data_IF_601339303183
#
_entry.id   IF_601339303183
#
_cell.length_a   1.000
_cell.length_b   1.000
_cell.length_c   1.000
_cell.angle_alpha   90.00
_cell.angle_beta   90.00
_cell.angle_gamma   90.00
#
_symmetry.space_group_name_H-M   'P 1'
#
loop_
_entity.id
_entity.type
_entity.pdbx_description
1 polymer ?
#
# COMPACT_ATOMS: atom_id res chain seq x y z
N UNK A 1 -68.19 -36.82 -3.60
CA UNK A 1 -69.12 -36.26 -3.04
C UNK A 1 -68.59 -35.07 -2.07
N UNK A 2 -68.06 -34.04 -2.10
CA UNK A 2 -69.43 -33.11 -3.10
C UNK A 2 -68.76 -31.61 -3.24
N UNK A 3 -69.15 -31.33 -4.27
CA UNK A 3 -68.90 -29.78 -4.02
C UNK A 3 -69.98 -28.79 -3.38
N UNK A 4 -69.28 -27.27 -3.29
CA UNK A 4 -70.18 -26.20 -3.09
C UNK A 4 -69.63 -25.00 -3.88
N UNK A 5 -70.51 -24.29 -4.34
CA UNK A 5 -69.98 -23.19 -5.56
C UNK A 5 -69.90 -22.16 -4.50
N UNK A 6 -68.99 -21.32 -4.87
CA UNK A 6 -69.75 -19.31 -5.67
C UNK A 6 -70.89 -18.54 -4.85
N UNK A 7 -71.12 -17.33 -4.80
CA UNK A 7 -70.18 -16.64 -6.09
C UNK A 7 -69.49 -15.20 -5.44
N UNK A 8 -69.05 -14.66 -6.80
CA UNK A 8 -68.31 -12.80 -6.74
C UNK A 8 -70.12 -12.36 -7.09
N UNK A 9 -69.55 -10.71 -6.43
CA UNK A 9 -70.09 -9.54 -7.32
C UNK A 9 -69.40 -8.03 -7.24
N UNK A 10 -69.39 -7.83 -7.95
CA UNK A 10 -68.77 -6.21 -8.43
C UNK A 10 -69.45 -5.05 -7.60
N UNK A 11 -68.97 -4.04 -7.35
CA UNK A 11 -69.37 -2.69 -7.09
C UNK A 11 -67.99 -1.84 -7.78
N UNK A 12 -67.94 -1.02 -8.39
CA UNK A 12 -67.26 0.04 -8.44
C UNK A 12 -67.55 1.30 -7.75
N UNK A 13 -66.69 2.54 -7.05
CA UNK A 13 -66.73 3.52 -7.52
C UNK A 13 -65.77 4.25 -6.29
N UNK A 14 -64.85 5.19 -7.27
CA UNK A 14 -63.88 6.55 -6.77
C UNK A 14 -63.31 6.47 -4.74
N UNK A 15 -62.56 7.27 -5.08
CA UNK A 15 -61.59 7.49 -3.78
C UNK A 15 -62.32 8.72 -3.47
N UNK A 16 -61.95 9.55 -2.40
CA UNK A 16 -60.69 10.63 -2.60
C UNK A 16 -59.65 10.27 -1.10
N UNK A 17 -58.74 11.02 -1.91
CA UNK A 17 -57.24 11.43 -0.67
C UNK A 17 -57.10 11.85 1.00
N UNK A 18 -56.61 11.19 1.43
CA UNK A 18 -56.52 11.59 2.94
C UNK A 18 -56.23 10.40 3.99
N UNK A 19 -55.17 10.19 4.34
CA UNK A 19 -54.58 9.37 5.79
C UNK A 19 -54.29 9.92 6.13
N UNK A 20 -54.60 10.76 7.61
CA UNK A 20 -53.71 10.81 8.94
C UNK A 20 -53.15 9.74 9.72
N UNK A 21 -51.87 9.66 10.28
CA UNK A 21 -51.66 9.03 11.03
C UNK A 21 -51.34 9.87 12.16
N UNK A 22 -52.01 9.31 13.77
CA UNK A 22 -51.48 9.17 14.65
C UNK A 22 -50.62 8.24 15.62
N UNK A 23 -49.74 8.80 16.08
CA UNK A 23 -49.21 7.79 17.18
C UNK A 23 -49.83 6.42 18.42
N UNK A 24 -49.54 5.80 19.12
CA UNK A 24 -48.19 5.64 19.74
C UNK A 24 -47.95 4.18 19.95
N UNK A 25 -46.43 3.83 20.31
CA UNK A 25 -45.53 4.85 21.27
C UNK A 25 -43.77 4.77 20.94
N UNK A 26 -42.39 5.03 21.43
CA UNK A 26 -41.38 4.51 21.34
C UNK A 26 -40.80 4.35 22.57
N UNK A 27 -39.97 3.36 22.67
CA UNK A 27 -39.14 3.24 23.73
C UNK A 27 -37.71 2.49 23.33
N UNK A 28 -36.54 3.68 23.97
CA UNK A 28 -35.08 3.35 24.11
C UNK A 28 -34.29 2.87 22.86
N UNK A 29 -33.55 3.73 22.62
CA UNK A 29 -32.34 3.79 21.61
C UNK A 29 -31.44 3.43 22.35
N UNK A 30 -30.47 2.92 21.78
CA UNK A 30 -29.00 2.46 22.77
C UNK A 30 -28.08 4.25 22.77
N UNK A 31 -27.33 4.47 23.64
CA UNK A 31 -26.68 5.63 23.53
C UNK A 31 -25.29 5.75 22.45
N UNK A 32 -25.51 6.68 21.92
CA UNK A 32 -24.80 7.54 20.68
C UNK A 32 -23.62 8.09 21.13
N UNK A 33 -22.63 7.45 21.17
CA UNK A 33 -21.40 7.93 21.47
C UNK A 33 -21.17 9.25 20.41
N UNK A 34 -21.65 10.66 20.42
CA UNK A 34 -21.23 11.51 20.25
C UNK A 34 -20.59 12.41 20.76
N UNK A 35 -19.19 12.30 20.97
CA UNK A 35 -18.47 13.66 21.74
C UNK A 35 -18.28 14.73 20.69
N UNK A 36 -18.51 15.57 21.20
CA UNK A 36 -18.56 16.59 20.15
C UNK A 36 -16.84 17.31 19.60
N UNK A 37 -16.53 16.82 18.37
CA UNK A 37 -14.87 17.61 17.80
C UNK A 37 -15.59 19.00 17.95
N UNK A 38 -15.27 19.51 18.97
CA UNK A 38 -15.78 21.36 18.78
C UNK A 38 -15.33 22.16 18.26
N UNK A 39 -15.38 22.44 16.94
CA UNK A 39 -15.23 23.85 16.03
C UNK A 39 -13.55 24.03 15.32
N UNK A 40 -13.62 23.50 14.61
CA UNK A 40 -13.15 24.45 13.24
C UNK A 40 -13.80 24.30 12.00
N UNK A 41 -14.64 25.65 12.15
CA UNK A 41 -15.92 25.38 10.94
C UNK A 41 -15.47 25.98 9.91
N UNK A 42 -15.70 25.50 8.43
CA UNK A 42 -15.52 26.29 7.39
C UNK A 42 -14.27 26.18 6.15
N UNK A 43 -14.33 26.32 5.64
CA UNK A 43 -13.33 26.04 4.59
C UNK A 43 -12.07 27.17 4.82
N UNK A 44 -11.56 27.26 5.87
CA UNK A 44 -10.64 28.08 6.24
C UNK A 44 -9.60 28.11 4.79
N UNK A 45 -8.80 29.41 4.34
CA UNK A 45 -8.24 29.77 3.00
C UNK A 45 -6.83 28.93 3.73
N UNK A 46 -6.72 28.04 3.37
CA UNK A 46 -5.38 27.46 3.19
C UNK A 46 -3.82 27.89 3.04
N UNK A 47 -4.16 29.01 2.10
CA UNK A 47 -3.47 29.86 1.17
C UNK A 47 -3.00 30.71 2.56
N UNK A 48 -3.99 31.30 3.23
CA UNK A 48 -4.12 32.51 4.21
C UNK A 48 -3.56 31.94 5.71
N UNK A 49 -3.45 30.74 6.00
CA UNK A 49 -3.32 30.21 7.52
C UNK A 49 -1.89 29.43 6.80
N UNK A 50 -1.82 29.03 5.56
CA UNK A 50 0.19 29.17 5.16
C UNK A 50 0.69 30.22 5.44
N UNK A 51 0.20 31.58 5.03
CA UNK A 51 0.73 32.82 4.87
C UNK A 51 1.23 33.47 6.31
N UNK A 52 -0.13 33.69 7.31
CA UNK A 52 0.26 33.28 8.67
C UNK A 52 1.18 32.89 9.18
N UNK A 53 1.35 31.54 9.18
CA UNK A 53 2.29 30.57 9.42
C UNK A 53 3.76 30.32 9.00
N UNK A 54 3.54 31.22 7.63
CA UNK A 54 5.06 31.85 7.12
C UNK A 54 5.72 33.35 7.75
N UNK A 55 5.01 33.67 8.42
CA UNK A 55 5.22 35.12 9.08
C UNK A 55 5.60 34.71 10.80
N UNK A 56 5.21 33.33 10.82
CA UNK A 56 5.44 32.97 12.50
C UNK A 56 7.38 32.67 12.55
N UNK A 57 7.60 32.78 13.55
CA UNK A 57 9.36 32.81 14.22
C UNK A 57 9.42 31.21 14.41
N UNK A 58 10.17 30.48 14.24
CA UNK A 58 10.67 29.20 14.59
C UNK A 58 10.17 29.08 16.31
N UNK A 59 10.55 30.17 17.20
CA UNK A 59 9.90 29.70 18.38
C UNK A 59 8.18 30.06 18.68
N UNK A 60 7.77 30.48 17.90
CA UNK A 60 6.18 30.56 17.64
C UNK A 60 5.58 29.65 17.05
N UNK A 61 6.24 28.75 16.37
CA UNK A 61 5.65 27.52 15.48
C UNK A 61 5.93 26.20 16.46
N UNK A 62 6.72 26.20 17.28
CA UNK A 62 7.01 25.53 18.26
C UNK A 62 6.22 25.46 19.27
N UNK A 63 6.00 26.70 19.93
CA UNK A 63 4.65 26.96 20.89
C UNK A 63 3.32 26.31 20.60
N UNK A 64 3.19 26.68 19.37
CA UNK A 64 2.18 26.13 18.58
C UNK A 64 1.78 24.55 18.14
N UNK A 65 2.81 24.02 17.79
CA UNK A 65 2.82 22.50 18.27
C UNK A 65 2.71 21.94 19.27
N UNK A 66 3.49 21.92 20.35
CA UNK A 66 3.28 22.11 21.69
C UNK A 66 1.81 21.96 22.22
N UNK A 67 1.11 23.23 21.87
CA UNK A 67 -0.10 23.25 22.18
C UNK A 67 -0.93 22.11 21.71
N UNK A 68 -1.11 22.14 20.14
CA UNK A 68 -1.54 21.01 19.55
C UNK A 68 -1.32 19.65 19.92
N UNK A 69 -0.35 19.18 20.65
CA UNK A 69 -0.04 17.98 20.99
C UNK A 69 -0.61 18.06 22.72
N UNK A 70 -1.27 18.95 23.19
CA UNK A 70 -1.50 18.88 24.68
C UNK A 70 -3.48 18.65 24.35
N UNK A 71 -4.08 19.81 23.93
CA UNK A 71 -5.48 20.05 23.24
C UNK A 71 -6.19 18.47 22.78
N UNK A 72 -6.01 17.93 21.93
CA UNK A 72 -6.10 16.94 21.21
C UNK A 72 -5.44 15.51 21.40
N UNK A 73 -6.36 14.46 22.25
CA UNK A 73 -5.55 13.18 22.05
C UNK A 73 -5.44 12.40 20.76
N UNK A 74 -5.79 12.61 20.03
CA UNK A 74 -6.20 11.24 18.58
C UNK A 74 -5.40 12.83 17.28
N UNK A 75 -5.10 13.58 18.04
CA UNK A 75 -4.44 14.53 16.92
C UNK A 75 -3.70 13.88 15.69
N UNK A 76 -3.76 14.75 14.69
CA UNK A 76 -2.65 14.33 13.67
C UNK A 76 -1.19 13.87 13.63
N UNK A 77 -0.83 14.98 14.33
CA UNK A 77 0.64 14.89 14.54
C UNK A 77 1.02 14.07 15.85
N UNK A 78 0.29 13.62 16.86
CA UNK A 78 0.19 12.45 17.47
C UNK A 78 0.24 10.96 16.59
N UNK A 79 -0.82 10.89 15.87
CA UNK A 79 -0.80 9.44 14.88
C UNK A 79 0.32 9.82 14.38
N UNK A 80 1.35 10.89 13.21
CA UNK A 80 2.16 10.82 12.51
C UNK A 80 3.12 10.15 13.20
N UNK A 81 3.66 11.31 15.20
CA UNK A 81 4.76 10.68 15.75
C UNK A 81 5.06 9.35 16.27
N UNK A 82 3.11 8.56 16.24
CA UNK A 82 3.02 7.24 16.63
C UNK A 82 3.25 6.39 15.29
N UNK A 83 3.72 6.98 14.53
CA UNK A 83 3.75 6.16 12.97
C UNK A 83 2.16 5.43 12.36
N UNK A 84 0.96 5.69 12.98
CA UNK A 84 -0.09 5.49 12.41
C UNK A 84 -0.68 6.34 10.92
N UNK A 85 -1.42 5.78 10.79
CA UNK A 85 -2.13 6.62 9.25
C UNK A 85 -2.38 8.00 9.68
N UNK A 86 -2.31 8.95 9.28
CA UNK A 86 -2.44 10.39 9.25
C UNK A 86 -2.35 11.26 7.91
N UNK A 87 -2.76 12.47 7.57
CA UNK A 87 -2.97 12.92 6.87
C UNK A 87 -1.96 14.30 6.39
N UNK A 88 -1.32 13.72 5.90
CA UNK A 88 -0.06 14.71 5.46
C UNK A 88 -0.75 16.28 5.14
N UNK A 89 -1.78 16.09 4.26
CA UNK A 89 -2.50 17.56 4.07
C UNK A 89 -2.78 18.56 5.25
N UNK A 90 -3.01 18.05 6.80
CA UNK A 90 -3.40 18.68 7.83
C UNK A 90 -2.07 19.58 8.23
N UNK A 91 -3.05 21.26 8.41
CA UNK A 91 -2.40 22.25 8.97
C UNK A 91 -1.04 22.17 9.93
N UNK A 92 -1.75 20.86 11.36
CA UNK A 92 -0.32 20.87 11.98
C UNK A 92 0.77 20.24 11.84
N UNK A 93 0.64 19.28 10.58
CA UNK A 93 1.77 18.39 10.03
C UNK A 93 2.14 19.33 9.34
N UNK A 94 1.65 20.46 7.93
CA UNK A 94 2.57 21.34 7.48
C UNK A 94 3.21 22.22 8.44
N UNK A 95 2.83 22.41 9.14
CA UNK A 95 3.65 23.58 10.55
C UNK A 95 4.73 23.02 10.81
N UNK A 96 5.10 21.75 11.41
CA UNK A 96 5.82 20.96 11.59
C UNK A 96 7.19 20.79 10.22
N UNK A 97 6.40 20.69 9.21
CA UNK A 97 6.79 20.29 8.12
C UNK A 97 7.42 21.90 7.61
N UNK A 98 6.79 22.62 7.37
CA UNK A 98 7.34 24.05 6.90
C UNK A 98 8.18 24.88 8.49
N UNK A 99 8.21 24.83 9.23
CA UNK A 99 9.02 24.77 10.79
C UNK A 99 10.30 24.41 10.13
N UNK A 100 10.88 23.11 10.11
CA UNK A 100 11.65 22.03 9.97
C UNK A 100 12.32 22.44 8.54
N UNK A 101 11.85 22.80 7.44
CA UNK A 101 12.55 22.91 6.30
C UNK A 101 13.08 24.74 6.38
N UNK A 102 12.36 25.35 7.13
CA UNK A 102 12.47 27.14 7.43
C UNK A 102 14.38 26.82 7.65
N UNK A 103 14.29 26.25 8.89
CA UNK A 103 15.72 25.69 9.87
C UNK A 103 16.42 24.88 9.35
N UNK A 104 16.07 24.27 8.34
CA UNK A 104 17.32 23.60 7.51
C UNK A 104 18.08 24.41 6.33
N UNK A 105 17.51 25.63 5.79
CA UNK A 105 17.46 26.86 5.26
C UNK A 105 18.54 27.84 5.73
N UNK A 106 18.14 28.01 6.75
CA UNK A 106 18.89 29.11 7.86
C UNK A 106 20.27 28.18 7.93
N UNK A 107 20.52 27.48 8.47
CA UNK A 107 21.97 26.03 8.46
C UNK A 107 22.51 26.04 7.66
N UNK A 108 21.53 26.00 6.56
CA UNK A 108 22.44 25.94 4.95
C UNK A 108 22.95 27.74 4.21
N UNK A 109 22.44 28.65 5.56
CA UNK A 109 23.27 30.64 5.57
C UNK A 109 23.79 30.77 6.64
N UNK A 110 23.97 29.79 7.38
CA UNK A 110 25.25 30.25 8.59
C UNK A 110 26.61 29.62 8.01
N UNK A 111 27.53 30.68 8.24
CA UNK A 111 29.30 30.71 8.06
C UNK A 111 29.46 29.05 8.92
N UNK A 112 30.46 28.45 7.94
CA UNK A 112 30.61 27.43 8.27
C UNK A 112 31.53 27.15 9.57
N UNK A 113 32.13 28.07 10.12
CA UNK A 113 33.24 28.45 11.13
C UNK A 113 32.26 29.15 12.15
N UNK A 114 31.20 29.40 12.02
CA UNK A 114 30.10 29.71 13.45
C UNK A 114 29.50 28.44 14.15
N UNK A 115 30.52 27.53 14.56
CA UNK A 115 29.99 26.26 15.30
C UNK A 115 28.88 26.30 16.31
N UNK A 116 28.52 27.13 16.78
CA UNK A 116 28.26 27.39 17.82
C UNK A 116 26.73 27.58 17.47
N UNK A 117 26.65 28.87 16.89
CA UNK A 117 25.21 28.56 16.14
C UNK A 117 24.68 27.99 15.52
N UNK A 118 25.67 27.21 14.79
CA UNK A 118 25.35 26.11 13.94
C UNK A 118 24.57 24.54 14.78
N UNK A 119 25.02 24.54 16.19
CA UNK A 119 24.66 23.53 16.97
C UNK A 119 23.55 23.40 17.56
N UNK A 120 23.51 25.24 17.70
CA UNK A 120 22.33 25.54 18.64
C UNK A 120 20.88 25.26 17.62
N UNK A 121 21.24 25.60 16.31
CA UNK A 121 20.21 25.42 15.34
C UNK A 121 20.04 23.76 14.87
N UNK A 122 21.06 23.44 14.83
CA UNK A 122 20.69 21.70 14.62
C UNK A 122 20.30 20.99 15.96
N UNK A 123 20.69 21.21 17.27
CA UNK A 123 19.42 21.11 18.26
C UNK A 123 18.42 21.21 18.00
N UNK A 124 18.27 22.36 17.60
CA UNK A 124 16.59 22.82 17.22
C UNK A 124 15.89 21.89 16.45
N UNK A 125 17.10 21.35 15.34
CA UNK A 125 16.47 20.78 13.98
C UNK A 125 16.05 19.34 14.70
N UNK A 126 17.29 18.34 14.90
CA UNK A 126 17.27 17.51 15.16
C UNK A 126 16.66 16.48 16.38
N UNK A 127 16.22 15.42 16.18
CA UNK A 127 15.84 14.38 16.88
C UNK A 127 16.63 14.05 18.17
N UNK A 128 17.91 13.37 17.94
CA UNK A 128 19.07 13.17 18.91
C UNK A 128 20.64 13.31 18.09
N UNK A 129 21.14 14.38 18.60
CA UNK A 129 22.32 14.53 17.74
C UNK A 129 23.52 15.07 18.57
N UNK A 130 25.30 14.33 18.28
CA UNK A 130 26.44 14.90 19.32
C UNK A 130 27.19 15.95 18.53
N UNK A 131 27.28 17.17 19.09
CA UNK A 131 28.26 18.19 18.89
C UNK A 131 29.94 17.47 18.10
N UNK A 132 30.34 16.08 18.06
CA UNK A 132 30.95 16.09 17.16
C UNK A 132 30.60 15.99 16.00
N UNK A 133 29.67 15.57 15.88
CA UNK A 133 29.04 15.75 14.06
C UNK A 133 29.46 16.83 13.21
N UNK A 134 29.77 16.86 12.05
CA UNK A 134 30.25 17.67 10.88
C UNK A 134 29.02 17.43 10.19
N UNK A 135 28.03 18.61 10.10
CA UNK A 135 27.29 18.30 8.66
C UNK A 135 27.61 19.65 7.73
N UNK A 136 27.75 19.39 6.53
CA UNK A 136 28.01 20.86 5.66
C UNK A 136 27.00 21.51 4.71
N UNK A 137 27.17 22.52 4.07
CA UNK A 137 25.88 23.01 3.91
C UNK A 137 24.75 22.21 2.71
N UNK A 138 23.49 23.07 3.11
CA UNK A 138 22.44 22.44 1.73
C UNK A 138 22.48 21.28 2.67
N UNK A 139 21.75 21.33 3.37
CA UNK A 139 20.85 20.10 4.08
C UNK A 139 19.46 20.37 3.60
N UNK A 140 18.57 19.19 3.44
CA UNK A 140 17.42 19.28 3.30
C UNK A 140 16.82 18.13 3.73
N UNK A 141 15.20 18.67 4.66
CA UNK A 141 14.42 17.49 5.71
C UNK A 141 13.39 17.41 5.11
N UNK A 142 12.41 16.15 5.67
CA UNK A 142 10.62 16.76 5.54
C UNK A 142 10.37 17.32 7.20
N UNK A 143 10.80 17.19 8.24
CA UNK A 143 10.72 17.47 9.61
C UNK A 143 11.44 17.09 10.69
N UNK A 144 12.99 17.14 10.80
CA UNK A 144 13.73 17.05 11.06
C UNK A 144 13.92 16.10 12.32
N UNK A 145 13.20 16.24 12.73
CA UNK A 145 12.90 16.05 14.29
C UNK A 145 13.30 14.63 14.55
N UNK A 146 12.82 13.62 13.03
CA UNK A 146 12.51 12.37 12.86
C UNK A 146 14.24 11.60 13.39
N UNK A 147 15.29 12.99 12.83
CA UNK A 147 16.75 12.19 12.51
C UNK A 147 17.61 12.14 13.73
N UNK A 148 18.37 10.78 13.93
CA UNK A 148 19.20 10.81 14.60
C UNK A 148 20.48 10.14 14.27
N UNK A 149 21.15 11.17 14.60
CA UNK A 149 22.49 11.09 14.36
C UNK A 149 23.89 10.85 15.24
N UNK A 150 24.27 9.80 15.58
CA UNK A 150 25.42 9.23 16.35
C UNK A 150 27.12 10.12 16.49
N UNK A 151 27.66 10.27 17.53
CA UNK A 151 28.99 10.81 17.31
C UNK A 151 30.32 10.69 15.98
N UNK A 152 30.81 11.78 16.17
CA UNK A 152 31.84 11.86 14.97
C UNK A 152 31.51 11.22 13.72
N UNK A 153 30.50 11.69 13.19
CA UNK A 153 29.52 11.15 12.34
C UNK A 153 29.97 12.79 10.69
N UNK A 154 30.35 12.41 9.76
CA UNK A 154 30.44 13.70 8.79
C UNK A 154 29.58 13.20 7.81
N UNK A 155 29.25 14.41 7.19
CA UNK A 155 27.56 14.76 6.54
C UNK A 155 28.34 15.43 5.40
N UNK A 156 28.31 14.98 3.58
CA UNK A 156 28.83 16.04 3.09
C UNK A 156 28.00 16.91 2.42
N UNK A 157 27.96 17.70 1.48
CA UNK A 157 26.95 18.82 0.63
C UNK A 157 25.90 18.16 0.41
N UNK A 158 25.08 18.94 0.17
CA UNK A 158 23.25 18.73 -0.80
C UNK A 158 22.92 17.37 -0.14
N UNK A 159 22.89 17.06 1.66
CA UNK A 159 22.54 16.10 1.83
C UNK A 159 20.59 16.11 1.75
N UNK A 160 19.55 15.37 1.62
CA UNK A 160 18.13 14.67 1.91
C UNK A 160 17.71 13.86 2.79
N UNK A 161 17.63 14.14 3.78
CA UNK A 161 16.91 13.16 4.79
C UNK A 161 15.33 13.47 4.63
N UNK A 162 14.49 12.75 4.43
CA UNK A 162 13.18 12.17 4.46
C UNK A 162 12.72 11.31 5.09
N UNK A 163 12.51 12.47 6.09
CA UNK A 163 12.11 11.64 7.83
C UNK A 163 11.23 11.56 8.05
N UNK A 164 10.16 11.13 6.88
CA UNK A 164 8.74 10.57 7.37
C UNK A 164 8.63 10.01 9.07
N UNK A 165 9.55 8.62 8.75
CA UNK A 165 10.05 7.90 9.72
C UNK A 165 11.27 8.25 10.42
N UNK A 166 11.73 7.29 11.27
CA UNK A 166 12.91 7.63 12.30
C UNK A 166 13.91 7.19 11.53
N UNK A 167 15.21 8.41 11.59
CA UNK A 167 16.01 7.73 10.57
C UNK A 167 17.59 7.66 11.51
N UNK A 168 18.13 6.64 11.44
CA UNK A 168 19.30 6.37 12.80
C UNK A 168 20.65 6.34 11.86
N UNK A 169 21.48 6.85 11.90
CA UNK A 169 22.95 7.33 12.06
C UNK A 169 23.87 6.94 12.55
N UNK A 170 24.38 5.52 12.26
CA UNK A 170 25.19 5.06 13.70
C UNK A 170 26.60 6.17 13.91
N UNK A 171 27.32 5.73 14.76
CA UNK A 171 28.51 6.33 15.21
C UNK A 171 29.64 6.08 14.27
N UNK A 172 30.70 7.21 13.81
CA UNK A 172 31.65 7.64 13.05
C UNK A 172 31.21 7.05 11.47
N UNK A 173 30.16 7.67 11.12
CA UNK A 173 29.71 7.37 9.81
C UNK A 173 30.21 8.35 8.68
N UNK A 174 30.40 8.26 7.56
CA UNK A 174 31.25 9.36 6.63
C UNK A 174 29.93 9.23 5.09
N UNK A 175 29.65 10.10 5.40
CA UNK A 175 28.15 10.14 4.16
C UNK A 175 28.95 11.18 2.76
N UNK A 176 28.96 10.46 1.45
CA UNK A 176 29.65 11.78 0.43
C UNK A 176 28.53 12.53 -0.10
N UNK A 177 28.63 13.43 -1.25
CA UNK A 177 28.08 13.97 -1.58
C UNK A 177 27.14 13.67 -2.85
N UNK A 178 25.61 14.56 -2.71
CA UNK A 178 25.03 13.69 -4.01
C UNK A 178 25.43 13.93 -5.53
N UNK A 179 25.32 13.00 -6.23
CA UNK A 179 25.93 12.95 -7.31
C UNK A 179 27.13 12.69 -8.00
N UNK A 180 27.88 12.57 -7.23
CA UNK A 180 29.14 12.54 -7.41
C UNK A 180 29.82 11.30 -7.69
N UNK A 181 29.88 10.51 -9.02
CA UNK A 181 30.19 9.08 -9.45
C UNK A 181 31.92 8.36 -9.06
N UNK A 182 32.54 9.08 -8.68
CA UNK A 182 33.76 8.74 -8.42
C UNK A 182 34.03 8.32 -6.09
N UNK A 183 32.80 8.13 -5.79
CA UNK A 183 32.84 7.88 -4.45
C UNK A 183 32.66 6.38 -4.04
N UNK A 184 33.54 6.05 -3.13
CA UNK A 184 33.79 4.73 -2.15
C UNK A 184 33.06 4.62 -0.59
N UNK A 185 31.74 5.61 -0.54
CA UNK A 185 30.96 5.94 0.20
C UNK A 185 29.62 5.91 -0.03
N UNK A 186 28.45 5.80 1.35
CA UNK A 186 27.26 6.09 0.59
C UNK A 186 26.88 7.79 0.83
N UNK A 187 25.99 7.38 -0.70
CA UNK A 187 25.71 9.21 -0.89
C UNK A 187 24.45 9.94 0.08
N UNK A 188 24.84 11.33 -0.11
CA UNK A 188 23.69 11.77 0.86
C UNK A 188 22.51 12.31 0.71
N UNK A 189 22.04 11.01 -0.11
CA UNK A 189 20.51 10.86 -0.11
C UNK A 189 19.67 9.47 1.05
N UNK A 190 20.07 10.38 2.18
CA UNK A 190 19.82 9.01 3.30
C UNK A 190 17.94 8.85 3.38
N UNK A 191 17.54 8.02 3.02
CA UNK A 191 16.60 7.47 2.69
C UNK A 191 16.79 6.59 4.28
N UNK A 192 16.07 6.84 4.95
CA UNK A 192 16.59 6.29 6.45
C UNK A 192 17.22 4.79 6.46
N UNK A 193 18.04 4.29 6.93
CA UNK A 193 18.88 3.06 7.62
C UNK A 193 18.44 2.54 8.60
N UNK A 194 17.43 2.61 9.00
CA UNK A 194 16.31 1.88 9.47
C UNK A 194 15.24 1.77 8.33
N UNK A 195 15.16 2.10 7.54
CA UNK A 195 14.24 1.36 6.22
C UNK A 195 15.16 0.33 5.76
N UNK A 196 14.82 -0.86 6.57
CA UNK A 196 14.53 -2.22 5.89
C UNK A 196 13.22 -1.92 5.16
N UNK A 197 12.19 -1.09 5.70
CA UNK A 197 10.70 -1.15 5.29
C UNK A 197 10.11 0.18 5.16
N UNK A 198 10.98 1.35 4.35
CA UNK A 198 10.22 2.53 3.07
C UNK A 198 10.76 2.52 2.22
N UNK A 199 10.84 1.22 1.41
CA UNK A 199 9.90 1.19 0.27
C UNK A 199 8.66 2.02 0.24
N UNK A 200 7.90 2.22 -0.14
CA UNK A 200 6.38 1.86 -0.11
C UNK A 200 5.82 0.99 -0.41
N UNK A 201 6.91 -0.22 0.08
CA UNK A 201 6.09 -1.41 0.51
C UNK A 201 5.04 -1.03 1.37
N UNK A 202 3.85 -0.71 0.53
CA UNK A 202 2.17 -0.46 1.64
C UNK A 202 1.96 -1.91 1.83
N UNK A 203 2.03 -2.43 2.92
CA UNK A 203 1.70 -4.00 3.41
C UNK A 203 0.33 -3.84 3.52
N UNK A 204 -0.65 -4.39 2.53
CA UNK A 204 -1.72 -4.17 2.80
C UNK A 204 -2.28 -5.04 4.36
N UNK A 205 -2.87 -4.14 4.53
CA UNK A 205 -3.07 -4.71 5.90
C UNK A 205 -4.75 -5.35 5.62
N UNK A 206 -4.60 -6.91 5.84
CA UNK A 206 -5.44 -7.54 5.36
C UNK A 206 -6.80 -7.95 6.35
N UNK A 207 -6.89 -7.10 7.15
CA UNK A 207 -7.71 -6.72 8.58
C UNK A 207 -8.79 -5.81 7.70
N UNK A 208 -8.59 -5.33 6.57
CA UNK A 208 -9.53 -4.57 5.59
C UNK A 208 -10.42 -5.83 5.03
N UNK A 209 -11.71 -5.27 4.57
CA UNK A 209 -12.66 -5.78 3.52
C UNK A 209 -12.21 -6.29 2.47
N UNK A 210 -12.20 -7.56 1.96
CA UNK A 210 -12.44 -7.82 0.20
C UNK A 210 -12.16 -7.04 -0.82
N UNK A 211 -13.11 -6.00 -0.82
CA UNK A 211 -13.08 -4.82 -1.51
C UNK A 211 -12.37 -3.59 -2.06
N UNK A 212 -11.83 -3.74 0.01
CA UNK A 212 -10.96 -2.65 -0.15
C UNK A 212 -9.53 -3.34 -0.29
N UNK A 213 -8.97 -4.33 -0.04
CA UNK A 213 -8.06 -5.07 -0.52
C UNK A 213 -7.45 -5.45 -1.81
N UNK A 214 -8.52 -5.83 -2.69
CA UNK A 214 -8.51 -6.11 -3.78
C UNK A 214 -7.82 -5.34 -4.67
N UNK A 215 -7.58 -4.20 -5.09
CA UNK A 215 -7.12 -3.34 -5.85
C UNK A 215 -5.96 -2.90 -5.22
N UNK A 216 -5.18 -2.89 -4.26
CA UNK A 216 -4.14 -3.04 -3.12
C UNK A 216 -3.15 -4.00 -4.10
N UNK A 217 -3.84 -5.20 -4.21
CA UNK A 217 -3.20 -6.56 -4.83
C UNK A 217 -2.58 -6.34 -6.16
N UNK A 218 -3.23 -5.21 -7.04
CA UNK A 218 -2.90 -5.22 -8.17
C UNK A 218 -1.69 -4.31 -8.94
N UNK A 219 -0.70 -5.46 -9.24
CA UNK A 219 0.68 -5.23 -9.30
C UNK A 219 1.44 -6.05 -8.96
N UNK A 220 1.01 -5.89 -7.73
CA UNK A 220 1.78 -6.83 -6.31
C UNK A 220 2.56 -8.49 -7.01
N UNK A 221 3.36 -8.50 -6.63
CA UNK A 221 3.86 -9.97 -6.93
C UNK A 221 3.59 -11.08 -5.99
N UNK A 222 3.30 -12.21 -6.04
CA UNK A 222 2.66 -13.19 -5.27
C UNK A 222 3.91 -14.05 -5.70
N UNK A 223 4.61 -15.03 -4.30
CA UNK A 223 5.88 -15.88 -4.53
C UNK A 223 5.59 -16.81 -4.38
N UNK A 224 6.18 -17.69 -4.48
CA UNK A 224 6.22 -19.42 -3.86
C UNK A 224 7.58 -19.97 -4.50
N UNK A 225 8.46 -19.54 -3.60
CA UNK A 225 10.20 -19.81 -3.77
C UNK A 225 10.23 -18.64 -5.04
N UNK A 226 11.28 -19.73 -5.85
CA UNK A 226 11.52 -18.91 -7.31
C UNK A 226 10.38 -18.54 -8.08
N UNK A 227 9.42 -18.81 -8.47
CA UNK A 227 8.43 -18.33 -8.98
C UNK A 227 7.24 -17.29 -8.35
N UNK A 228 7.71 -16.30 -9.16
CA UNK A 228 7.30 -15.10 -9.14
C UNK A 228 5.93 -14.70 -10.09
N UNK A 229 4.64 -13.91 -9.87
CA UNK A 229 3.89 -14.11 -10.67
C UNK A 229 2.99 -12.26 -9.80
N UNK A 230 3.05 -11.49 -10.88
CA UNK A 230 2.33 -10.34 -11.22
C UNK A 230 1.56 -10.23 -11.09
N UNK A 231 0.41 -9.63 -9.79
CA UNK A 231 -0.92 -10.29 -10.29
C UNK A 231 -1.85 -8.88 -11.16
N UNK A 232 -2.50 -9.05 -12.01
CA UNK A 232 -3.15 -8.11 -12.70
C UNK A 232 -4.96 -8.42 -12.54
N UNK A 233 -4.85 -8.65 -12.00
CA UNK A 233 -6.69 -9.55 -11.64
C UNK A 233 -6.79 -10.20 -10.83
N UNK A 234 -8.34 -9.92 -9.63
CA UNK A 234 -8.97 -9.92 -8.67
C UNK A 234 -9.61 -9.88 -8.78
N UNK A 235 -10.45 -10.81 -7.69
CA UNK A 235 -11.94 -10.74 -7.69
C UNK A 235 -12.16 -10.38 -5.64
N UNK A 236 -12.82 -10.11 -5.38
CA UNK A 236 -13.05 -9.75 -3.99
C UNK A 236 -14.58 -10.62 -3.88
N UNK A 237 -14.66 -11.33 -2.65
CA UNK A 237 -15.68 -12.07 -2.12
C UNK A 237 -15.84 -11.31 -0.78
N UNK A 238 -17.10 -10.94 -0.53
CA UNK A 238 -17.56 -10.30 0.70
C UNK A 238 -17.86 -11.38 1.86
N UNK A 239 -17.47 -13.12 2.23
CA UNK A 239 -18.34 -13.38 2.86
C UNK A 239 -19.56 -13.76 3.23
N UNK A 240 -20.09 -13.83 4.02
CA UNK A 240 -21.30 -14.16 4.39
C UNK A 240 -22.54 -13.35 3.71
N UNK A 241 -22.06 -11.36 3.62
CA UNK A 241 -22.70 -10.65 2.87
C UNK A 241 -22.78 -11.19 1.11
N UNK A 242 -22.25 -11.23 1.07
CA UNK A 242 -21.98 -12.25 -1.03
C UNK A 242 -22.62 -13.24 -1.08
N UNK A 243 -23.34 -13.40 -2.42
CA UNK A 243 -24.20 -14.58 -2.23
C UNK A 243 -23.48 -15.92 -3.53
N UNK A 244 -22.19 -15.20 -3.66
CA UNK A 244 -21.25 -15.49 -4.92
C UNK A 244 -20.11 -16.83 -4.32
N UNK A 245 -20.08 -16.19 -2.67
CA UNK A 245 -18.74 -16.90 -1.61
C UNK A 245 -19.38 -17.77 -1.02
N UNK A 246 -18.18 -18.85 -1.19
CA UNK A 246 -18.19 -20.03 -0.45
C UNK A 246 -18.86 -19.96 0.82
N UNK A 247 -18.19 -18.78 1.44
CA UNK A 247 -18.64 -18.42 2.86
C UNK A 247 -20.47 -17.54 3.07
N UNK A 248 -20.98 -17.67 1.77
CA UNK A 248 -22.49 -17.28 2.12
C UNK A 248 -23.53 -17.63 3.07
N UNK A 249 -23.67 -18.69 3.22
CA UNK A 249 -23.99 -19.75 4.31
C UNK A 249 -23.49 -19.81 5.71
N UNK A 250 -22.80 -19.28 6.04
CA UNK A 250 -21.54 -19.14 7.13
C UNK A 250 -20.45 -19.94 7.07
N UNK A 251 -20.13 -20.47 8.39
CA UNK A 251 -18.75 -21.30 8.11
C UNK A 251 -19.42 -22.92 7.98
N UNK A 252 -18.05 -23.65 6.76
CA UNK A 252 -18.39 -25.02 7.06
C UNK A 252 -16.98 -25.60 6.59
N UNK A 253 -16.79 -26.62 7.29
CA UNK A 253 -15.51 -27.02 6.91
C UNK A 253 -15.05 -26.94 5.20
N UNK A 254 -15.33 -26.58 4.28
CA UNK A 254 -14.86 -26.31 3.07
C UNK A 254 -14.35 -25.13 2.66
N UNK A 255 -15.14 -23.97 3.89
CA UNK A 255 -15.12 -22.65 3.90
C UNK A 255 -14.31 -21.90 5.27
N UNK A 256 -13.50 -22.37 5.96
CA UNK A 256 -13.17 -22.81 7.58
C UNK A 256 -11.99 -21.44 7.51
N UNK A 257 -11.33 -21.84 6.53
CA UNK A 257 -9.87 -21.32 6.10
C UNK A 257 -10.43 -19.75 6.00
N UNK A 258 -11.44 -19.41 5.37
CA UNK A 258 -12.04 -17.92 5.30
C UNK A 258 -12.25 -17.15 6.31
N UNK A 259 -12.46 -17.90 7.33
CA UNK A 259 -12.73 -16.88 8.80
C UNK A 259 -11.72 -17.31 9.65
N UNK A 260 -10.30 -17.80 8.90
CA UNK A 260 -9.37 -17.92 9.65
C UNK A 260 -8.50 -16.42 9.76
N UNK A 261 -7.46 -16.49 10.62
CA UNK A 261 -6.79 -14.78 10.44
C UNK A 261 -6.29 -14.75 8.66
N UNK A 262 -6.21 -13.60 8.54
CA UNK A 262 -6.02 -12.21 7.67
C UNK A 262 -4.51 -12.85 7.22
N UNK A 263 -4.48 -12.46 5.55
CA UNK A 263 -3.24 -13.01 4.72
C UNK A 263 -2.68 -15.05 4.71
N UNK A 264 -3.72 -15.70 4.86
CA UNK A 264 -3.73 -16.94 4.71
C UNK A 264 -3.78 -17.22 3.39
N UNK A 265 -3.38 -18.17 2.51
CA UNK A 265 -4.39 -18.47 1.15
C UNK A 265 -5.61 -19.65 1.62
N UNK A 266 -6.91 -19.30 0.95
CA UNK A 266 -8.03 -20.06 0.94
C UNK A 266 -7.73 -20.93 -0.59
N UNK A 267 -6.92 -22.27 -0.06
CA UNK A 267 -6.86 -23.05 -1.62
C UNK A 267 -8.58 -24.00 -1.73
N UNK A 268 -8.95 -23.95 -2.99
CA UNK A 268 -9.60 -25.24 -3.36
C UNK A 268 -9.70 -25.48 -4.90
N UNK A 269 -10.69 -26.74 -4.91
CA UNK A 269 -10.89 -27.32 -6.45
C UNK A 269 -12.00 -26.71 -6.90
N UNK A 270 -11.28 -26.12 -8.15
CA UNK A 270 -12.85 -25.10 -8.82
C UNK A 270 -12.75 -26.04 -10.42
N UNK A 271 -13.74 -26.65 -10.67
CA UNK A 271 -14.68 -27.26 -11.26
C UNK A 271 -13.60 -28.68 -11.21
N UNK A 272 -13.38 -29.52 -10.16
CA UNK A 272 -12.71 -30.27 -9.62
C UNK A 272 -11.37 -30.69 -9.89
N UNK A 273 -10.74 -30.43 -11.11
CA UNK A 273 -9.56 -30.94 -11.68
C UNK A 273 -8.98 -29.21 -11.66
N UNK A 274 -9.33 -27.76 -11.54
CA UNK A 274 -8.31 -26.92 -11.28
C UNK A 274 -7.99 -26.32 -10.02
N UNK A 275 -6.86 -25.70 -9.46
CA UNK A 275 -6.73 -25.15 -8.34
C UNK A 275 -6.75 -24.01 -7.92
N UNK A 276 -7.88 -23.35 -7.43
CA UNK A 276 -7.75 -21.57 -7.29
C UNK A 276 -7.39 -20.93 -5.64
N UNK A 277 -6.60 -19.84 -5.86
CA UNK A 277 -5.97 -19.60 -4.22
C UNK A 277 -7.12 -18.32 -4.45
N UNK A 278 -7.19 -17.56 -2.84
CA UNK A 278 -7.51 -16.70 -2.63
C UNK A 278 -6.42 -16.50 -1.60
N UNK A 279 -6.41 -15.11 -1.38
CA UNK A 279 -5.89 -14.19 -0.17
C UNK A 279 -6.84 -14.18 0.71
N UNK A 280 -7.06 -14.55 1.96
CA UNK A 280 -8.19 -14.06 3.23
C UNK A 280 -7.79 -13.02 3.92
N UNK A 281 -8.96 -12.14 3.52
CA UNK A 281 -9.11 -11.23 4.24
C UNK A 281 -10.40 -10.68 5.65
N UNK A 282 -10.27 -9.54 5.93
CA UNK A 282 -11.66 -9.12 7.06
C UNK A 282 -10.60 -9.96 8.42
N UNK A 283 -11.22 -9.09 9.55
CA UNK A 283 -10.62 -9.91 10.69
C UNK A 283 -10.73 -11.44 10.93
N UNK A 284 -10.18 -11.78 11.91
CA UNK A 284 -10.66 -13.84 12.32
C UNK A 284 -11.51 -13.36 12.49
N UNK A 285 -12.51 -14.68 12.21
CA UNK A 285 -14.36 -14.54 12.74
C UNK A 285 -15.02 -14.16 11.47
N UNK A 286 -14.49 -13.38 10.55
CA UNK A 286 -15.63 -12.64 9.81
C UNK A 286 -14.92 -13.42 8.14
N UNK A 287 -16.06 -13.83 7.30
CA UNK A 287 -15.10 -14.26 6.06
C UNK A 287 -14.93 -13.58 5.16
N UNK A 288 -13.58 -13.33 4.56
CA UNK A 288 -13.47 -11.91 3.70
C UNK A 288 -12.62 -13.59 2.44
N UNK A 289 -12.50 -12.62 1.20
CA UNK A 289 -11.31 -13.41 0.51
C UNK A 289 -11.50 -12.54 -0.90
N UNK A 290 -9.54 -12.47 -1.34
CA UNK A 290 -9.49 -12.34 -2.90
C UNK A 290 -8.88 -13.29 -3.92
N UNK A 291 -9.96 -13.66 -4.57
CA UNK A 291 -9.31 -14.67 -5.50
C UNK A 291 -8.31 -13.78 -6.11
N UNK A 292 -7.29 -14.64 -6.20
CA UNK A 292 -6.18 -14.33 -7.13
C UNK A 292 -6.23 -15.14 -9.49
N UNK A 293 -6.71 -14.25 -10.16
CA UNK A 293 -7.60 -14.69 -10.70
C UNK A 293 -6.53 -14.45 -12.09
N UNK A 294 -5.44 -13.25 -12.35
CA UNK A 294 -4.62 -13.56 -13.23
C UNK A 294 -3.17 -12.97 -12.91
N UNK A 295 -2.64 -12.93 -13.93
CA UNK A 295 -1.31 -12.25 -13.54
C UNK A 295 -0.08 -12.42 -14.49
N UNK A 296 1.27 -11.63 -15.00
CA UNK A 296 2.17 -11.63 -15.81
C UNK A 296 3.01 -12.60 -14.47
N UNK A 297 3.69 -14.05 -15.49
CA UNK A 297 4.91 -14.58 -14.55
C UNK A 297 6.25 -13.39 -15.00
N UNK A 298 7.09 -13.32 -13.85
CA UNK A 298 8.38 -12.61 -14.10
C UNK A 298 9.66 -13.15 -13.75
N UNK A 299 9.16 -14.58 -12.79
CA UNK A 299 10.40 -14.89 -12.48
C UNK A 299 9.91 -16.97 -12.55
N UNK A 300 10.82 -17.77 -12.30
CA UNK A 300 10.80 -19.00 -12.09
C UNK A 300 10.18 -19.72 -13.39
N UNK A 301 10.52 -18.81 -14.97
CA UNK A 301 9.99 -19.46 -15.68
C UNK A 301 10.09 -20.37 -17.11
N UNK A 302 10.91 -21.91 -15.74
CA UNK A 302 11.28 -22.80 -16.67
C UNK A 302 10.33 -23.93 -15.56
N UNK A 303 10.11 -23.69 -14.27
CA UNK A 303 9.51 -24.53 -13.50
C UNK A 303 7.57 -24.29 -13.69
N UNK A 304 7.29 -22.66 -14.28
CA UNK A 304 6.10 -22.49 -14.84
C UNK A 304 6.12 -23.36 -16.08
N UNK A 305 6.91 -23.48 -17.16
CA UNK A 305 6.88 -24.05 -18.27
C UNK A 305 6.94 -25.75 -17.85
N UNK A 306 7.48 -26.17 -17.09
CA UNK A 306 7.05 -27.54 -16.08
C UNK A 306 5.62 -28.05 -16.33
N UNK A 307 5.29 -27.04 -15.35
CA UNK A 307 3.84 -27.01 -14.80
C UNK A 307 2.81 -26.87 -15.77
N UNK A 308 2.85 -26.04 -16.94
CA UNK A 308 2.35 -25.11 -17.80
C UNK A 308 2.41 -26.14 -19.03
N UNK A 309 3.24 -26.68 -19.60
CA UNK A 309 3.69 -26.95 -20.48
C UNK A 309 3.95 -25.91 -21.91
N UNK A 310 4.83 -26.39 -23.22
CA UNK A 310 4.76 -25.50 -24.32
C UNK A 310 3.76 -24.65 -25.04
N UNK A 311 2.78 -25.14 -24.60
CA UNK A 311 1.56 -24.53 -25.53
C UNK A 311 1.07 -23.42 -24.92
N UNK A 312 1.06 -23.16 -23.82
CA UNK A 312 0.65 -21.50 -23.75
C UNK A 312 1.30 -20.41 -24.26
N UNK A 313 1.01 -19.27 -24.89
CA UNK A 313 1.53 -18.19 -25.47
C UNK A 313 2.60 -17.68 -23.58
N UNK A 314 2.97 -16.67 -23.67
CA UNK A 314 3.31 -15.99 -22.43
C UNK A 314 2.51 -15.41 -21.50
N UNK A 315 1.44 -14.43 -22.52
CA UNK A 315 0.21 -13.94 -21.64
C UNK A 315 -0.69 -15.14 -21.71
N UNK A 316 -0.64 -16.23 -22.01
CA UNK A 316 -1.15 -17.09 -21.44
C UNK A 316 -1.32 -18.37 -20.05
N UNK A 317 -0.02 -18.16 -19.89
CA UNK A 317 0.55 -18.79 -18.42
C UNK A 317 -0.05 -18.60 -17.49
N UNK A 318 -0.52 -17.73 -17.02
CA UNK A 318 -1.12 -17.20 -16.00
C UNK A 318 -2.41 -16.29 -15.94
N UNK A 319 -3.06 -17.03 -17.24
CA UNK A 319 -4.21 -16.24 -17.16
C UNK A 319 -5.08 -16.35 -16.98
N UNK A 320 -5.94 -16.58 -15.94
CA UNK A 320 -7.22 -17.34 -15.26
C UNK A 320 -6.91 -18.05 -14.01
N UNK A 321 -7.98 -18.00 -13.07
CA UNK A 321 -7.42 -18.65 -11.60
C UNK A 321 -6.70 -20.01 -11.80
N UNK A 322 -7.75 -21.04 -11.90
CA UNK A 322 -6.72 -22.16 -12.15
C UNK A 322 -5.52 -22.51 -13.24
N UNK A 323 -5.20 -21.25 -13.80
CA UNK A 323 -3.99 -21.18 -14.71
C UNK A 323 -2.85 -20.53 -13.94
N UNK A 324 -3.03 -19.33 -13.25
CA UNK A 324 -2.64 -18.97 -12.36
C UNK A 324 -2.13 -20.12 -11.04
N UNK A 325 -3.36 -20.41 -10.63
CA UNK A 325 -2.87 -21.86 -9.42
C UNK A 325 -2.35 -22.67 -10.26
N UNK A 326 -2.09 -22.92 -11.66
CA UNK A 326 -1.17 -23.89 -12.20
C UNK A 326 0.04 -23.52 -12.13
N UNK A 327 0.71 -22.23 -12.12
CA UNK A 327 1.93 -21.94 -12.05
C UNK A 327 2.68 -21.83 -11.44
N UNK A 328 1.62 -21.26 -10.13
CA UNK A 328 1.88 -21.45 -8.72
C UNK A 328 2.46 -23.03 -8.24
N UNK A 329 1.53 -23.77 -8.59
CA UNK A 329 1.58 -25.05 -8.63
C UNK A 329 0.44 -25.17 -7.32
N UNK A 330 -0.09 -24.48 -7.28
CA UNK A 330 -1.55 -24.49 -5.74
C UNK A 330 -1.85 -25.75 -5.72
N UNK A 331 -2.15 -26.80 -4.73
CA UNK A 331 -2.74 -27.77 -4.27
C UNK A 331 -3.36 -27.67 -2.91
N UNK A 332 -4.94 -28.58 -2.40
CA UNK A 332 -4.98 -28.56 -1.01
C UNK A 332 -4.50 -28.32 0.37
N UNK A 333 -3.13 -29.09 0.12
CA UNK A 333 -2.63 -29.51 0.89
C UNK A 333 -1.87 -27.62 1.76
N UNK A 334 -1.62 -26.73 0.60
CA UNK A 334 -1.39 -25.47 0.97
C UNK A 334 -2.74 -24.71 1.41
N UNK A 335 -3.67 -25.17 1.85
CA UNK A 335 -5.08 -24.88 2.45
C UNK A 335 -4.55 -24.20 3.57
N UNK A 336 -4.26 -22.62 4.34
CA UNK A 336 -4.40 -22.32 5.50
C UNK A 336 -3.15 -21.76 5.51
N UNK A 337 -2.41 -21.85 4.24
CA UNK A 337 -0.82 -21.54 4.37
C UNK A 337 -0.74 -20.46 4.36
N UNK A 338 0.41 -19.57 5.38
CA UNK A 338 0.46 -18.00 5.71
C UNK A 338 1.64 -17.17 4.55
N UNK A 339 1.09 -16.11 4.14
CA UNK A 339 1.70 -15.40 3.21
C UNK A 339 2.72 -13.75 3.28
N UNK A 340 3.99 -13.39 3.43
CA UNK A 340 4.79 -13.05 4.23
C UNK A 340 4.26 -11.83 3.08
N UNK A 341 4.68 -10.88 3.84
CA UNK A 341 4.91 -8.87 3.45
C UNK A 341 6.03 -9.20 3.32
N UNK A 342 6.52 -8.78 4.17
CA UNK A 342 8.16 -8.01 4.78
C UNK A 342 8.98 -9.63 4.61
N UNK A 343 9.05 -10.00 4.62
CA UNK A 343 10.06 -11.58 4.42
C UNK A 343 11.29 -11.83 3.74
N UNK A 344 12.45 -11.36 4.17
CA UNK A 344 13.81 -11.52 3.66
C UNK A 344 13.90 -12.70 3.52
N UNK A 345 13.47 -13.74 4.80
CA UNK A 345 13.56 -15.18 5.11
C UNK A 345 13.15 -15.63 3.08
N UNK A 346 14.17 -16.19 1.97
CA UNK A 346 13.97 -17.06 1.13
C UNK A 346 13.13 -18.19 1.45
N UNK A 347 13.74 -18.89 2.50
CA UNK A 347 12.62 -20.30 2.76
C UNK A 347 11.40 -20.20 3.47
N UNK A 348 11.00 -18.90 3.53
CA UNK A 348 9.64 -18.08 3.38
C UNK A 348 8.60 -19.10 2.32
N UNK A 349 7.95 -19.87 2.48
CA UNK A 349 7.11 -20.65 0.87
C UNK A 349 6.09 -19.72 0.33
N UNK A 350 5.97 -18.46 1.04
CA UNK A 350 4.82 -18.09 -0.14
C UNK A 350 5.06 -16.23 0.80
N UNK A 351 5.39 -15.64 -0.15
CA UNK A 351 5.29 -14.46 -0.29
C UNK A 351 5.11 -12.95 -1.02
N UNK A 352 4.27 -11.93 -0.52
CA UNK A 352 3.80 -10.94 -1.46
C UNK A 352 4.61 -9.55 -1.21
N UNK A 353 5.29 -9.42 -2.27
CA UNK A 353 6.05 -7.90 -2.74
C UNK A 353 4.99 -6.92 -3.49
N UNK A 354 5.37 -5.56 -3.20
CA UNK A 354 4.64 -4.40 -3.59
C UNK A 354 5.28 -3.96 -4.71
N UNK A 355 6.65 -4.40 -5.01
CA UNK A 355 7.60 -4.41 -6.06
C UNK A 355 8.23 -5.19 -7.20
N UNK A 356 8.58 -4.99 -8.31
CA UNK A 356 8.95 -6.22 -8.57
C UNK A 356 10.33 -6.63 -8.46
N UNK A 357 10.87 -6.00 -7.24
CA UNK A 357 12.04 -6.19 -6.57
C UNK A 357 12.48 -7.86 -6.17
N UNK A 358 12.94 -8.49 -6.27
CA UNK A 358 14.02 -9.74 -5.05
C UNK A 358 13.07 -10.79 -5.07
N UNK A 359 13.03 -11.68 -6.13
CA UNK A 359 12.90 -13.17 -6.29
C UNK A 359 14.41 -13.72 -5.49
N UNK A 360 14.07 -15.34 -4.65
CA UNK A 360 15.54 -15.63 -4.62
C UNK A 360 16.71 -15.38 -5.61
N UNK A 361 17.92 -15.37 -4.59
CA UNK A 361 19.26 -14.54 -5.70
C UNK A 361 18.88 -13.89 -6.95
N UNK A 362 19.94 -12.96 -6.76
CA UNK A 362 19.98 -12.35 -7.92
C UNK A 362 21.16 -12.25 -8.99
N UNK A 363 21.12 -11.21 -10.13
CA UNK A 363 22.41 -11.78 -11.34
C UNK A 363 22.07 -12.48 -12.34
N UNK A 364 21.27 -12.70 -13.31
CA UNK A 364 21.75 -13.17 -14.55
C UNK A 364 20.34 -13.48 -15.91
N UNK A 365 20.62 -11.98 -16.06
CA UNK A 365 20.06 -11.84 -17.67
C UNK A 365 20.95 -10.61 -18.62
N UNK A 366 22.59 -11.07 -18.46
CA UNK A 366 22.90 -9.97 -19.20
C UNK A 366 22.78 -10.53 -20.44
N UNK A 367 22.60 -9.44 -21.69
CA UNK A 367 22.17 -9.71 -23.15
C UNK A 367 23.14 -10.97 -23.69
N UNK A 368 22.57 -12.06 -24.57
CA UNK A 368 22.98 -12.69 -25.46
C UNK A 368 22.93 -11.84 -26.82
N UNK A 369 24.47 -11.19 -26.39
CA UNK A 369 25.32 -10.08 -27.83
C UNK A 369 25.85 -11.71 -28.79
N UNK A 370 25.82 -12.12 -30.49
CA UNK A 370 27.01 -12.86 -30.53
C UNK A 370 27.61 -12.15 -30.54
N UNK A 371 29.55 -13.22 -30.85
CA UNK A 371 30.80 -12.33 -31.28
C UNK A 371 30.33 -11.93 -32.96
N UNK A 372 31.19 -10.89 -32.68
CA UNK A 372 31.66 -10.45 -34.40
C UNK A 372 32.02 -8.90 -34.38
N UNK A 373 33.35 -8.56 -33.79
CA UNK A 373 34.31 -7.91 -34.02
C UNK A 373 34.43 -6.33 -34.49
N UNK A 374 34.81 -5.34 -33.16
CA UNK A 374 34.78 -3.95 -33.81
C UNK A 374 35.81 -3.44 -34.61
N UNK A 375 36.02 -1.94 -35.01
CA UNK A 375 35.80 -0.67 -34.25
C UNK A 375 35.13 0.42 -35.13
N UNK A 376 34.97 1.18 -34.95
CA UNK A 376 35.20 2.76 -34.66
C UNK A 376 34.01 4.03 -35.40
N UNK A 377 34.11 5.18 -34.61
CA UNK A 377 33.54 6.28 -35.49
C UNK A 377 31.96 6.90 -35.25
N UNK A 378 31.32 6.77 -33.99
CA UNK A 378 30.38 7.64 -33.63
C UNK A 378 30.09 8.33 -31.98
N UNK A 379 30.64 9.34 -31.82
CA UNK A 379 30.13 9.74 -30.38
C UNK A 379 28.76 10.43 -30.64
N UNK A 380 27.28 9.84 -30.02
CA UNK A 380 26.67 9.74 -30.14
C UNK A 380 25.63 9.89 -28.60
N UNK A 381 25.51 10.89 -28.06
CA UNK A 381 24.47 10.61 -26.17
C UNK A 381 23.07 9.85 -26.34
N UNK A 382 23.13 8.81 -25.46
CA UNK A 382 21.87 8.45 -25.22
C UNK A 382 21.80 8.20 -23.41
N UNK A 383 21.17 8.72 -23.06
CA UNK A 383 21.23 8.78 -21.50
C UNK A 383 21.13 7.74 -21.24
N UNK A 384 21.94 7.78 -20.23
CA UNK A 384 21.73 6.73 -18.70
C UNK A 384 20.37 7.05 -18.12
N UNK A 385 19.33 7.06 -18.28
CA UNK A 385 18.31 7.14 -17.63
C UNK A 385 17.80 6.59 -16.37
N UNK A 386 17.85 7.19 -15.34
CA UNK A 386 17.82 6.45 -14.33
C UNK A 386 16.07 5.99 -14.63
N UNK A 387 16.08 4.32 -14.94
CA UNK A 387 14.50 4.00 -14.46
C UNK A 387 14.61 3.86 -12.98
N UNK A 388 14.12 5.47 -12.47
CA UNK A 388 13.04 5.58 -11.55
C UNK A 388 11.87 4.59 -12.07
N UNK A 389 11.96 3.55 -11.42
CA UNK A 389 10.62 3.09 -11.14
C UNK A 389 9.07 3.80 -11.40
N UNK A 390 9.00 4.35 -12.44
CA UNK A 390 7.48 5.19 -12.61
C UNK A 390 6.31 3.91 -11.88
N UNK A 391 5.85 4.49 -10.84
CA UNK A 391 4.84 4.38 -10.84
C UNK A 391 4.16 4.45 -11.68
N UNK A 392 3.71 4.33 -13.23
CA UNK A 392 2.53 4.07 -14.39
C UNK A 392 1.29 4.17 -13.52
N UNK A 393 0.66 5.33 -13.60
CA UNK A 393 -0.80 5.39 -12.96
C UNK A 393 -1.27 3.91 -13.70
N UNK A 394 -1.47 3.13 -13.07
CA UNK A 394 -2.31 1.49 -13.64
C UNK A 394 -3.51 2.13 -13.29
N UNK A 395 -4.15 2.84 -14.76
CA UNK A 395 -5.55 2.09 -14.86
C UNK A 395 -6.43 0.92 -14.28
N UNK A 396 -6.52 1.40 -12.78
CA UNK A 396 -7.47 -0.15 -12.69
C UNK A 396 -9.19 -0.08 -12.88
N UNK A 397 -9.81 -0.85 -13.46
CA UNK A 397 -10.99 -1.23 -13.73
C UNK A 397 -12.18 -2.10 -13.03
N UNK A 398 -12.83 -1.73 -12.62
CA UNK A 398 -13.75 -2.22 -11.80
C UNK A 398 -15.09 -2.65 -12.56
N UNK A 399 -15.53 -4.17 -12.45
CA UNK A 399 -16.76 -4.57 -13.06
C UNK A 399 -17.04 -5.83 -12.63
N UNK A 400 -18.13 -6.81 -13.62
CA UNK A 400 -18.53 -7.68 -12.93
C UNK A 400 -17.49 -9.10 -13.22
N UNK A 401 -17.04 -10.04 -12.17
CA UNK A 401 -16.57 -11.64 -11.64
C UNK A 401 -17.65 -12.03 -12.60
N UNK A 402 -16.58 -13.21 -13.35
CA UNK A 402 -16.52 -14.22 -13.83
C UNK A 402 -16.54 -15.64 -13.38
N UNK A 403 -17.94 -16.53 -14.31
CA UNK A 403 -17.78 -17.87 -13.52
C UNK A 403 -18.57 -17.71 -13.03
N UNK A 404 -19.39 -16.79 -12.04
CA UNK A 404 -20.95 -16.71 -11.22
C UNK A 404 -21.74 -16.81 -11.42
N UNK A 405 -22.67 -17.37 -10.62
CA UNK A 405 -24.07 -17.04 -11.81
C UNK A 405 -25.42 -16.24 -9.96
N UNK A 406 -24.43 -16.20 -9.20
CA UNK A 406 -25.04 -15.14 -7.94
C UNK A 406 -24.46 -14.05 -7.54
N UNK A 407 -25.29 -13.40 -7.21
CA UNK A 407 -24.24 -11.42 -7.57
C UNK A 407 -23.37 -11.45 -8.42
N UNK A 408 -23.81 -11.80 -9.86
CA UNK A 408 -22.88 -11.53 -10.92
C UNK A 408 -22.87 -9.94 -11.08
N UNK A 409 -23.64 -9.04 -11.42
CA UNK A 409 -23.73 -7.93 -11.30
C UNK A 409 -22.77 -6.72 -10.49
N UNK A 410 -22.60 -7.24 -9.41
CA UNK A 410 -21.68 -6.70 -8.32
C UNK A 410 -20.37 -6.35 -8.86
N UNK A 411 -19.84 -4.82 -8.88
CA UNK A 411 -18.64 -4.34 -9.21
C UNK A 411 -17.09 -5.30 -8.01
N UNK A 412 -17.16 -6.34 -8.43
CA UNK A 412 -16.34 -7.14 -7.24
C UNK A 412 -15.31 -7.83 -8.16
N UNK A 413 -14.78 -7.30 -9.26
CA UNK A 413 -13.76 -7.44 -10.19
C UNK A 413 -12.99 -6.39 -10.37
N UNK A 414 -11.27 -6.39 -10.31
CA UNK A 414 -10.46 -5.30 -10.41
C UNK A 414 -9.63 -5.86 -10.99
N UNK A 415 -8.81 -5.06 -12.25
CA UNK A 415 -7.66 -5.55 -13.09
C UNK A 415 -6.78 -4.26 -13.74
N UNK A 416 -6.04 -4.47 -13.93
CA UNK A 416 -5.03 -3.50 -14.92
C UNK A 416 -5.87 -3.17 -16.68
N UNK A 417 -6.21 -2.18 -16.98
CA UNK A 417 -6.76 -1.94 -18.17
C UNK A 417 -5.60 -2.09 -19.40
N UNK A 418 -5.98 -2.44 -20.10
CA UNK A 418 -5.26 -2.70 -21.53
C UNK A 418 -4.26 -4.58 -21.38
N UNK A 419 -4.46 -4.42 -20.22
CA UNK A 419 -3.03 -5.66 -19.73
C UNK A 419 -3.80 -6.98 -20.64
N UNK A 420 -2.34 -7.80 -21.01
CA UNK A 420 -2.49 -8.69 -22.27
C UNK A 420 -2.73 -10.37 -21.11
N UNK A 421 -2.53 -10.13 -19.92
CA UNK A 421 -2.49 -11.39 -18.97
C UNK A 421 -4.36 -11.26 -17.65
N UNK A 422 -5.13 -10.64 -18.20
CA UNK A 422 -6.33 -10.23 -17.80
C UNK A 422 -7.18 -10.94 -18.79
N UNK A 423 -7.99 -12.01 -18.12
CA UNK A 423 -8.96 -13.10 -19.42
C UNK A 423 -10.20 -12.18 -19.09
N UNK A 424 -10.42 -12.12 -20.67
CA UNK A 424 -11.80 -11.72 -21.19
C UNK A 424 -12.66 -12.81 -20.70
N UNK A 425 -14.27 -11.74 -20.26
CA UNK A 425 -15.75 -12.40 -20.55
C UNK A 425 -14.86 -13.61 -21.73
N UNK A 426 -15.87 -14.71 -21.09
CA UNK A 426 -15.83 -16.24 -22.25
C UNK A 426 -17.49 -14.63 -23.15
N UNK A 427 -17.12 -14.93 -24.53
CA UNK A 427 -18.46 -14.82 -24.78
C UNK A 427 -19.76 -15.70 -24.88
#
# INVERSE_FOLDING_TARGET
MSHHELPADNARLNGPKGSTQPTIANTAPHPNNTTPNSACTGPLDRQKLLEEELLMSPEQLRERIEAELHEDPDCMLKRMNAGLLYHAGNPAIQRVSLFAKSLAQHISHLDITDEETRHQKLEELLGTYDRSVTIMPSITVDYGHNIHIGSDTFINFDSIFLDICPITIGASCQIGPRGHPSQTHPQAVVIPTEVSDCFMTSTIDFNERADDVAPQLLGAVIWRGEVGIQLTEVEAYLGESDAASHAFKGPTPRCATMFGPPGHLYVYASYGIHRAGNLVCSPEGVAGGVLLRAGRVIAGHEIVRERRGPKPTEDGLARGPGNLGACLGLDLHLNGATVHQLSEDEAAAWRLSQDNSVGPEGDRAVHQLGEGTPPNSAREECALGLVASSKEEREIRVGKRIGITKNAEAPLRFWIAGDRTVTSPRR
#
